data_IF_729006282062
#
_entry.id   IF_729006282062
#
_cell.length_a   1.000
_cell.length_b   1.000
_cell.length_c   1.000
_cell.angle_alpha   90.00
_cell.angle_beta   90.00
_cell.angle_gamma   90.00
#
_symmetry.space_group_name_H-M   'P 1'
#
loop_
_entity.id
_entity.type
_entity.pdbx_description
1 polymer ?
#
# COMPACT_ATOMS: atom_id res chain seq x y z
N UNK A 1 -11.09 21.16 -12.36
CA UNK A 1 -9.98 20.82 -13.30
C UNK A 1 -9.25 20.43 -11.26
N UNK A 2 -9.32 20.96 -10.27
CA UNK A 2 -8.92 20.47 -8.98
C UNK A 2 -9.91 20.00 -8.26
N UNK A 3 -10.81 19.26 -8.61
CA UNK A 3 -11.18 18.61 -7.77
C UNK A 3 -10.74 16.74 -8.14
N UNK A 4 -10.92 16.98 -9.18
CA UNK A 4 -10.23 15.34 -9.57
C UNK A 4 -9.24 15.18 -9.24
N UNK A 5 -8.36 15.87 -8.87
CA UNK A 5 -6.72 16.27 -8.29
C UNK A 5 -6.99 15.90 -6.84
N UNK A 6 -8.18 16.41 -5.93
CA UNK A 6 -8.21 16.22 -4.43
C UNK A 6 -8.73 14.66 -4.87
N UNK A 7 -9.95 14.62 -5.03
CA UNK A 7 -10.30 13.04 -5.21
C UNK A 7 -9.37 12.04 -5.51
N UNK A 8 -8.21 13.08 -6.15
CA UNK A 8 -7.26 10.99 -6.26
C UNK A 8 -6.35 11.40 -5.34
N UNK A 9 -5.73 12.72 -4.76
CA UNK A 9 -5.14 12.31 -3.29
C UNK A 9 -5.46 11.83 -1.80
N UNK A 10 -7.30 12.49 -1.92
CA UNK A 10 -7.80 11.72 -0.70
C UNK A 10 -8.22 10.10 -0.99
N UNK A 11 -8.41 9.39 -1.79
CA UNK A 11 -7.96 8.14 -2.46
C UNK A 11 -6.81 7.60 -2.31
N UNK A 12 -5.92 7.94 -2.33
CA UNK A 12 -4.38 7.31 -1.73
C UNK A 12 -4.11 7.43 -0.42
N UNK A 13 -4.58 8.93 0.43
CA UNK A 13 -4.63 8.99 1.87
C UNK A 13 -5.40 7.95 2.29
N UNK A 14 -7.06 6.99 1.69
CA UNK A 14 -8.13 6.54 2.39
C UNK A 14 -7.25 5.11 2.09
N UNK A 15 -6.40 4.91 0.78
CA UNK A 15 -5.86 3.42 0.30
C UNK A 15 -4.96 3.00 1.39
N UNK A 16 -3.96 4.58 2.01
CA UNK A 16 -2.90 3.76 2.95
C UNK A 16 -3.66 3.29 3.93
N UNK A 17 -4.44 4.04 4.75
CA UNK A 17 -5.02 3.75 5.79
C UNK A 17 -5.61 2.76 5.78
N UNK A 18 -6.16 2.36 4.65
CA UNK A 18 -6.98 0.78 4.78
C UNK A 18 -5.76 -0.53 4.93
N UNK A 19 -4.73 0.02 3.93
CA UNK A 19 -3.79 -0.88 3.78
C UNK A 19 -3.00 -1.16 4.85
N UNK A 20 -2.72 -0.19 5.65
CA UNK A 20 -1.94 -0.38 7.27
C UNK A 20 -2.79 -0.66 7.90
N UNK A 21 -3.70 -0.68 7.76
CA UNK A 21 -5.24 -1.86 8.70
C UNK A 21 -4.94 -3.09 8.78
N UNK A 22 -5.11 -3.44 7.27
CA UNK A 22 -4.95 -4.78 7.19
C UNK A 22 -3.54 -5.16 7.58
N UNK A 23 -2.54 -4.62 7.24
CA UNK A 23 -1.37 -4.89 7.21
C UNK A 23 -1.01 -5.82 9.38
N UNK A 24 -1.90 -4.62 9.73
CA UNK A 24 -1.51 -4.27 11.37
C UNK A 24 -2.71 -5.66 11.64
N UNK A 25 -3.36 -5.78 11.34
CA UNK A 25 -4.50 -7.36 11.82
C UNK A 25 -3.15 -8.74 11.17
N UNK A 26 -2.98 -8.75 9.83
CA UNK A 26 -2.28 -9.36 9.60
C UNK A 26 -1.05 -10.29 9.91
N UNK A 27 -0.39 -8.94 10.52
CA UNK A 27 0.96 -9.04 10.61
C UNK A 27 0.91 -9.40 12.47
N UNK A 28 -0.12 -9.65 12.81
CA UNK A 28 -0.24 -10.17 14.40
C UNK A 28 0.14 -12.11 14.61
N UNK A 29 -0.64 -12.48 13.20
CA UNK A 29 -0.36 -14.20 13.17
C UNK A 29 1.16 -14.37 12.45
N UNK A 30 2.13 -13.57 12.02
CA UNK A 30 3.10 -13.41 11.15
C UNK A 30 4.45 -13.42 12.25
N UNK A 31 4.89 -14.76 12.42
CA UNK A 31 6.19 -15.10 13.26
C UNK A 31 7.34 -14.69 12.49
N UNK A 32 8.60 -13.81 13.11
CA UNK A 32 9.36 -13.20 12.14
C UNK A 32 10.18 -13.73 12.72
N UNK A 33 10.45 -15.11 13.72
CA UNK A 33 11.63 -15.70 14.24
C UNK A 33 12.28 -16.81 12.94
N UNK A 34 11.64 -17.20 11.77
CA UNK A 34 12.35 -17.51 10.58
C UNK A 34 12.28 -16.90 9.23
N UNK A 35 13.33 -17.27 8.20
CA UNK A 35 13.15 -16.43 6.94
C UNK A 35 12.23 -16.12 6.30
N UNK A 36 11.05 -17.15 6.74
CA UNK A 36 9.53 -17.12 5.86
C UNK A 36 8.44 -16.06 6.00
N UNK A 37 8.54 -15.78 7.71
CA UNK A 37 7.94 -15.11 7.95
C UNK A 37 8.87 -13.35 7.60
N UNK A 38 9.95 -13.20 7.88
CA UNK A 38 10.76 -12.08 7.47
C UNK A 38 10.18 -11.72 6.31
N UNK A 39 10.41 -12.56 4.86
CA UNK A 39 9.64 -12.55 4.15
C UNK A 39 8.54 -12.21 3.68
N UNK A 40 7.17 -12.95 4.04
CA UNK A 40 5.80 -12.39 4.50
C UNK A 40 5.93 -10.97 4.93
N UNK A 41 6.61 -10.53 5.89
CA UNK A 41 6.31 -9.33 6.36
C UNK A 41 6.79 -7.86 5.70
N UNK A 42 8.03 -8.70 4.58
CA UNK A 42 8.65 -7.80 3.70
C UNK A 42 7.78 -7.52 2.74
N UNK A 43 6.81 -8.25 1.99
CA UNK A 43 6.29 -8.96 1.28
C UNK A 43 4.90 -7.83 0.95
N UNK A 44 4.05 -8.36 2.15
CA UNK A 44 3.12 -6.93 2.86
C UNK A 44 3.42 -5.80 3.07
N UNK A 45 4.61 -5.18 2.95
CA UNK A 45 4.71 -3.87 2.26
C UNK A 45 5.20 -3.72 1.15
N UNK A 46 5.60 -4.58 0.67
CA UNK A 46 6.54 -4.28 -0.92
C UNK A 46 5.72 -3.91 -1.61
N UNK A 47 4.16 -5.17 -2.16
CA UNK A 47 3.41 -5.25 -2.46
C UNK A 47 2.34 -3.95 -2.56
N UNK A 48 1.94 -3.70 -1.52
CA UNK A 48 0.81 -2.45 -1.70
C UNK A 48 1.80 -1.35 -1.61
N UNK A 49 3.17 -0.59 -1.64
CA UNK A 49 4.18 0.07 -2.26
C UNK A 49 4.28 0.41 -4.22
N UNK A 50 4.24 -1.02 -3.91
CA UNK A 50 4.67 -0.96 -6.37
C UNK A 50 3.17 -0.62 -6.19
N UNK A 51 1.79 -1.56 -6.17
CA UNK A 51 0.76 -1.06 -6.47
C UNK A 51 0.22 0.22 -6.14
N UNK A 52 0.64 0.93 -5.42
CA UNK A 52 -0.32 2.11 -4.96
C UNK A 52 0.95 3.50 -6.19
N UNK A 53 2.33 3.14 -6.36
CA UNK A 53 3.23 3.74 -7.01
C UNK A 53 2.84 3.53 -8.55
N UNK A 54 2.23 2.46 -8.91
CA UNK A 54 1.96 1.99 -10.46
C UNK A 54 0.39 2.50 -10.33
N UNK A 55 -0.49 2.77 -9.55
CA UNK A 55 -1.88 3.22 -9.41
C UNK A 55 -1.82 4.60 -9.36
N UNK A 56 -0.84 5.53 -8.69
CA UNK A 56 -1.09 6.60 -8.25
C UNK A 56 0.60 7.21 -9.32
N UNK A 57 0.98 6.48 -10.13
CA UNK A 57 1.88 7.03 -11.15
C UNK A 57 1.06 8.03 -11.72
N UNK A 58 1.78 9.26 -12.12
CA UNK A 58 1.33 10.01 -12.91
C UNK A 58 1.40 9.40 -14.62
N UNK A 59 0.66 9.00 -15.04
CA UNK A 59 0.62 9.09 -16.80
C UNK A 59 1.51 10.30 -17.19
N UNK A 60 2.70 9.69 -17.85
CA UNK A 60 2.72 10.87 -18.96
C UNK A 60 2.45 10.54 -20.23
N UNK A 61 1.65 11.41 -20.64
CA UNK A 61 0.98 11.05 -21.95
C UNK A 61 -0.63 11.11 -21.56
N UNK A 62 -1.13 12.53 -21.92
CA UNK A 62 -2.14 12.86 -22.58
C UNK A 62 -2.29 14.41 -22.23
#
# INVERSE_FOLDING_TARGET
>A
MNEKKVQRKWALVVAIIFTMSSIAQVAKGIDVSDSYGLGGLIGLFFFPAIFYYLAFKKKKGK
#
